data_IF_210949779871
#
_entry.id   IF_210949779871
#
_cell.length_a   1.000
_cell.length_b   1.000
_cell.length_c   1.000
_cell.angle_alpha   90.00
_cell.angle_beta   90.00
_cell.angle_gamma   90.00
#
_symmetry.space_group_name_H-M   'P 1'
#
loop_
_entity.id
_entity.type
_entity.pdbx_description
1 polymer ?
#
# COMPACT_ATOMS: atom_id res chain seq x y z
N UNK A 1 14.63 -0.32 -13.20
CA UNK A 1 13.48 0.57 -12.49
C UNK A 1 12.11 0.12 -12.92
N UNK A 2 12.46 -1.37 -12.16
CA UNK A 2 11.19 -2.35 -12.29
C UNK A 2 10.51 -2.94 -11.11
N UNK A 3 10.92 -2.79 -9.99
CA UNK A 3 10.42 -2.99 -8.51
C UNK A 3 9.33 -2.12 -8.15
N UNK A 4 9.57 -0.74 -8.20
CA UNK A 4 8.92 0.24 -7.52
C UNK A 4 7.78 0.49 -7.95
N UNK A 5 7.61 0.00 -8.99
CA UNK A 5 6.07 0.38 -9.96
C UNK A 5 5.43 -0.66 -9.69
N UNK A 6 5.72 -1.98 -9.44
CA UNK A 6 5.06 -3.36 -9.22
C UNK A 6 4.28 -3.00 -6.99
N UNK A 7 5.22 -2.77 -6.53
CA UNK A 7 5.09 -2.42 -4.91
C UNK A 7 3.99 -1.31 -5.04
N UNK A 8 4.24 -0.63 -6.06
CA UNK A 8 2.59 0.78 -5.57
C UNK A 8 1.39 0.36 -6.48
N UNK A 9 1.30 -0.74 -7.46
CA UNK A 9 0.15 -1.57 -8.32
C UNK A 9 -0.57 -2.33 -7.02
N UNK A 10 0.80 -3.07 -6.72
CA UNK A 10 -0.10 -4.44 -5.43
C UNK A 10 -0.72 -3.45 -4.50
N UNK A 11 -0.19 -2.48 -3.95
CA UNK A 11 -0.70 -1.53 -2.02
C UNK A 11 -2.16 -0.66 -3.13
N UNK A 12 -1.72 -0.43 -4.47
CA UNK A 12 -2.95 0.88 -4.85
C UNK A 12 -4.62 -0.47 -4.88
N UNK A 13 -3.95 -1.68 -5.44
CA UNK A 13 -5.13 -2.82 -5.96
C UNK A 13 -5.66 -3.15 -4.83
N UNK A 14 -4.80 -3.49 -3.88
CA UNK A 14 -5.12 -3.76 -2.31
C UNK A 14 -6.25 -2.96 -1.75
N UNK A 15 -5.91 -1.37 -1.89
CA UNK A 15 -6.79 -0.39 -1.56
C UNK A 15 -8.26 -0.56 -2.11
N UNK A 16 -8.39 -0.95 -3.05
CA UNK A 16 -9.62 -1.43 -3.35
C UNK A 16 -9.98 -2.45 -3.78
N UNK A 17 -9.68 -3.46 -2.94
CA UNK A 17 -9.93 -4.57 -2.39
C UNK A 17 -9.61 -5.82 -3.39
N UNK A 18 -9.04 -5.46 -4.66
CA UNK A 18 -8.53 -6.46 -5.66
C UNK A 18 -7.14 -6.91 -5.09
N UNK A 19 -7.10 -7.77 -4.23
CA UNK A 19 -5.82 -8.50 -4.00
C UNK A 19 -5.97 -10.17 -4.38
N UNK A 20 -5.02 -9.96 -5.32
CA UNK A 20 -4.72 -11.36 -6.11
C UNK A 20 -4.39 -12.32 -5.25
N UNK A 21 -4.71 -13.24 -5.48
CA UNK A 21 -4.02 -14.43 -4.16
C UNK A 21 -2.57 -15.02 -4.57
N UNK A 22 -2.19 -14.37 -6.14
CA UNK A 22 -0.50 -14.56 -6.81
C UNK A 22 0.26 -14.20 -5.79
N UNK A 23 -0.05 -12.83 -5.90
CA UNK A 23 0.65 -11.72 -5.36
C UNK A 23 0.97 -11.69 -3.85
N UNK A 24 -0.18 -12.05 -2.77
CA UNK A 24 -0.23 -12.43 -1.86
C UNK A 24 1.21 -13.56 -1.73
N UNK A 25 0.78 -14.78 -2.03
CA UNK A 25 1.60 -16.24 -2.01
C UNK A 25 3.28 -15.79 -2.15
N UNK A 26 3.56 -14.35 -3.05
CA UNK A 26 4.38 -13.77 -3.45
C UNK A 26 5.36 -13.22 -2.31
N UNK A 27 4.06 -12.41 -2.13
CA UNK A 27 4.64 -11.21 -0.65
C UNK A 27 4.91 -12.41 0.76
N UNK A 28 4.34 -13.30 0.87
CA UNK A 28 4.83 -13.69 1.71
C UNK A 28 6.14 -14.94 1.68
N UNK A 29 6.10 -15.73 0.54
CA UNK A 29 7.77 -16.22 0.27
C UNK A 29 8.82 -14.71 0.64
N UNK A 30 8.44 -13.68 0.33
CA UNK A 30 9.56 -12.45 0.06
C UNK A 30 9.83 -11.92 1.73
N UNK A 31 8.07 -11.94 2.26
CA UNK A 31 8.29 -11.98 3.76
C UNK A 31 9.55 -12.82 4.80
N UNK A 32 9.17 -13.82 4.27
CA UNK A 32 9.90 -14.96 4.95
C UNK A 32 10.81 -15.56 4.66
N UNK A 33 11.81 -15.03 3.76
CA UNK A 33 13.25 -14.65 2.85
C UNK A 33 14.12 -12.99 3.52
N UNK A 34 13.16 -12.18 3.91
CA UNK A 34 13.76 -10.78 3.80
C UNK A 34 13.23 -10.18 4.95
N UNK A 35 12.22 -10.63 5.70
CA UNK A 35 11.14 -10.20 6.94
C UNK A 35 10.19 -8.95 6.41
N UNK A 36 9.59 -8.84 7.47
CA UNK A 36 8.34 -8.20 7.13
C UNK A 36 8.32 -6.53 6.82
N UNK A 37 9.49 -6.01 7.17
CA UNK A 37 9.89 -4.35 7.66
C UNK A 37 9.69 -3.75 6.34
N UNK A 38 9.89 -3.95 5.62
CA UNK A 38 9.53 -3.55 4.25
C UNK A 38 7.89 -2.92 3.76
N UNK A 39 6.77 -3.88 3.88
CA UNK A 39 5.97 -3.99 4.00
C UNK A 39 4.65 -3.41 4.95
N UNK A 40 5.39 -3.02 6.11
CA UNK A 40 4.90 -2.64 7.58
C UNK A 40 5.47 -0.69 6.96
N UNK A 41 6.73 -0.10 6.42
CA UNK A 41 6.85 0.66 6.55
C UNK A 41 5.75 1.44 5.64
N UNK A 42 5.93 0.67 3.97
CA UNK A 42 4.64 0.73 3.35
C UNK A 42 3.61 0.89 3.69
N UNK A 43 3.05 0.38 4.52
CA UNK A 43 1.61 0.30 5.18
C UNK A 43 1.37 1.66 6.06
N UNK A 44 2.89 1.71 6.57
CA UNK A 44 1.98 3.53 7.82
C UNK A 44 2.49 4.38 6.73
N UNK A 45 3.24 4.17 5.41
CA UNK A 45 3.33 5.66 4.67
C UNK A 45 1.91 5.93 4.39
N UNK A 46 1.05 4.69 3.71
CA UNK A 46 -0.30 4.55 2.87
C UNK A 46 -0.96 4.85 3.96
N UNK A 47 -1.07 5.10 5.26
CA UNK A 47 -1.89 5.24 6.32
C UNK A 47 -1.84 7.10 6.26
N UNK A 48 -0.83 7.52 6.19
CA UNK A 48 -0.37 8.70 6.68
C UNK A 48 -1.28 9.78 5.09
N UNK A 49 -0.75 9.08 4.03
CA UNK A 49 -1.57 9.75 3.27
C UNK A 49 -3.00 9.47 2.88
N UNK A 50 -3.55 8.73 3.39
CA UNK A 50 -4.78 8.51 3.82
C UNK A 50 -5.66 9.15 4.46
N UNK A 51 -4.85 9.48 5.81
CA UNK A 51 -5.61 10.16 6.84
C UNK A 51 -5.35 12.17 6.00
N UNK A 52 -4.43 12.27 5.38
CA UNK A 52 -4.12 13.34 4.67
C UNK A 52 -5.04 13.80 3.67
N UNK A 53 -5.32 13.08 2.53
CA UNK A 53 -6.47 13.16 2.30
C UNK A 53 -7.94 13.15 2.74
N UNK A 54 -8.34 12.70 3.23
CA UNK A 54 -9.30 12.66 4.44
C UNK A 54 -9.28 14.21 4.68
N UNK A 55 -8.15 14.39 5.59
CA UNK A 55 -8.51 16.15 5.99
C UNK A 55 -9.18 17.00 4.54
N UNK A 56 -7.69 16.77 3.66
CA UNK A 56 -8.21 17.52 2.29
C UNK A 56 -9.20 17.43 1.86
N UNK A 57 -10.08 16.18 1.53
CA UNK A 57 -11.34 16.45 1.28
C UNK A 57 -12.29 17.03 1.98
N UNK A 58 -12.36 16.86 3.29
CA UNK A 58 -13.16 17.75 4.41
C UNK A 58 -12.98 19.34 4.03
N UNK A 59 -11.55 19.27 4.09
CA UNK A 59 -11.61 21.32 3.99
C UNK A 59 -12.12 21.83 2.92
N UNK A 60 -11.80 21.06 1.32
CA UNK A 60 -12.63 20.58 0.66
C UNK A 60 -14.10 21.26 0.59
N UNK A 61 -14.75 20.29 1.13
CA UNK A 61 -16.25 20.15 1.35
C UNK A 61 -16.63 21.52 2.17
N UNK A 62 -15.71 22.29 3.01
CA UNK A 62 -15.86 23.11 3.81
C UNK A 62 -16.23 24.41 3.59
N UNK A 63 -14.55 24.70 2.38
CA UNK A 63 -14.68 25.67 1.78
C UNK A 63 -15.62 26.23 1.03
#
# INVERSE_FOLDING_TARGET
MKGLGQVFKAVSSAMIGVGKKEDLIKDFERTEKQGPWPYIIVGLIMTVVFIMLVIAVVKFALS
#
